data_IF_458576509725
#
_entry.id   IF_458576509725
#
_cell.length_a   1.000
_cell.length_b   1.000
_cell.length_c   1.000
_cell.angle_alpha   90.00
_cell.angle_beta   90.00
_cell.angle_gamma   90.00
#
_symmetry.space_group_name_H-M   'P 1'
#
loop_
_entity.id
_entity.type
_entity.pdbx_description
1 polymer ?
#
# COMPACT_ATOMS: atom_id res chain seq x y z
N UNK A 1 -15.63 -13.20 -9.54
CA UNK A 1 -14.92 -14.95 -9.31
C UNK A 1 -14.63 -15.48 -10.57
N UNK A 2 -15.37 -16.21 -11.34
CA UNK A 2 -15.04 -17.23 -12.64
C UNK A 2 -14.02 -17.23 -13.05
N UNK A 3 -12.75 -15.38 -13.33
CA UNK A 3 -12.20 -15.32 -13.77
C UNK A 3 -10.96 -15.77 -13.25
N UNK A 4 -10.99 -15.65 -11.48
CA UNK A 4 -10.19 -16.11 -10.36
C UNK A 4 -9.94 -17.11 -10.51
N UNK A 5 -11.28 -18.67 -10.54
CA UNK A 5 -11.40 -19.97 -10.24
C UNK A 5 -10.78 -20.23 -11.78
N UNK A 6 -10.75 -19.73 -12.95
CA UNK A 6 -10.49 -20.66 -13.95
C UNK A 6 -9.05 -20.19 -14.82
N UNK A 7 -8.56 -18.97 -13.64
CA UNK A 7 -7.20 -18.24 -14.33
C UNK A 7 -6.11 -18.41 -13.48
N UNK A 8 -6.63 -18.23 -11.96
CA UNK A 8 -5.20 -17.80 -11.17
C UNK A 8 -5.36 -19.39 -10.34
N UNK A 9 -6.63 -20.06 -10.26
CA UNK A 9 -6.80 -21.10 -9.23
C UNK A 9 -6.98 -22.41 -10.11
N UNK A 10 -7.29 -22.19 -11.34
CA UNK A 10 -6.93 -23.33 -12.09
C UNK A 10 -7.85 -24.38 -12.19
N UNK A 11 -9.11 -23.57 -11.54
CA UNK A 11 -10.13 -24.84 -10.95
C UNK A 11 -11.68 -24.39 -11.41
N UNK A 12 -12.75 -25.17 -11.30
CA UNK A 12 -14.22 -24.47 -11.45
C UNK A 12 -14.49 -24.31 -10.15
N UNK A 13 -15.34 -22.85 -10.72
CA UNK A 13 -16.12 -22.04 -9.57
C UNK A 13 -17.04 -22.65 -8.55
N UNK A 14 -17.47 -24.20 -8.40
CA UNK A 14 -18.17 -25.09 -7.86
C UNK A 14 -16.98 -26.19 -7.24
N UNK A 15 -15.79 -26.12 -7.55
CA UNK A 15 -14.52 -27.15 -7.05
C UNK A 15 -13.54 -25.98 -6.11
N UNK A 16 -13.70 -24.61 -6.18
CA UNK A 16 -13.20 -24.23 -5.62
C UNK A 16 -13.00 -24.41 -3.85
N UNK A 17 -12.53 -24.74 -3.01
CA UNK A 17 -13.12 -24.89 -1.41
C UNK A 17 -12.63 -23.54 -0.91
N UNK A 18 -13.34 -23.36 0.56
CA UNK A 18 -13.05 -21.86 1.32
C UNK A 18 -11.52 -22.15 1.84
N UNK A 19 -11.21 -23.43 1.86
CA UNK A 19 -9.82 -23.07 1.88
C UNK A 19 -8.36 -23.03 0.75
N UNK A 20 -8.68 -22.53 -0.21
CA UNK A 20 -8.01 -22.42 -1.97
C UNK A 20 -8.43 -20.44 -1.67
N UNK A 21 -9.46 -20.61 -1.36
CA UNK A 21 -10.33 -19.06 -1.10
C UNK A 21 -9.58 -18.63 -0.53
N UNK A 22 -9.01 -19.15 1.22
CA UNK A 22 -8.25 -18.34 1.99
C UNK A 22 -6.84 -18.38 1.77
N UNK A 23 -6.53 -19.14 1.63
CA UNK A 23 -5.03 -19.10 0.91
C UNK A 23 -4.76 -18.46 -0.50
N UNK A 24 -5.77 -17.92 -1.42
CA UNK A 24 -5.65 -17.27 -2.41
C UNK A 24 -5.63 -15.38 -2.29
N UNK A 25 -6.67 -15.51 -0.90
CA UNK A 25 -6.73 -14.39 -0.58
C UNK A 25 -5.55 -13.83 0.47
N UNK A 26 -5.12 -14.52 0.84
CA UNK A 26 -3.99 -14.90 2.09
C UNK A 26 -2.64 -14.17 1.36
N UNK A 27 -2.60 -14.76 0.16
CA UNK A 27 -1.44 -14.94 -0.78
C UNK A 27 -1.65 -13.36 -1.63
N UNK A 28 -2.44 -12.64 -1.56
CA UNK A 28 -3.01 -11.47 -2.41
C UNK A 28 -2.38 -10.73 -1.35
N UNK A 29 -3.02 -10.94 -0.26
CA UNK A 29 -2.84 -10.06 1.08
C UNK A 29 -1.01 -9.76 1.61
N UNK A 30 -0.34 -9.63 0.60
CA UNK A 30 1.49 -10.03 0.72
C UNK A 30 1.72 -8.96 -0.47
N UNK A 31 1.23 -7.65 -1.16
CA UNK A 31 2.42 -6.85 -1.47
C UNK A 31 3.44 -6.49 -0.22
N UNK A 32 4.56 -7.62 -0.49
CA UNK A 32 5.67 -7.50 0.71
C UNK A 32 5.56 -6.15 1.82
N UNK A 33 5.20 -6.44 2.61
CA UNK A 33 5.26 -5.76 3.81
C UNK A 33 6.73 -4.67 4.08
N UNK A 34 7.60 -5.19 3.62
CA UNK A 34 8.65 -4.39 3.45
C UNK A 34 8.16 -2.74 3.10
N UNK A 35 7.72 -2.84 2.22
CA UNK A 35 7.08 -1.42 1.83
C UNK A 35 6.68 -1.08 3.28
N UNK A 36 5.85 -0.84 3.74
CA UNK A 36 5.20 -0.11 5.21
C UNK A 36 6.31 -0.36 6.31
N UNK A 37 6.91 -1.38 6.40
CA UNK A 37 8.14 -1.26 7.20
C UNK A 37 9.41 -0.44 7.25
N UNK A 38 9.40 -0.12 5.15
CA UNK A 38 10.45 0.91 4.80
C UNK A 38 9.97 2.42 4.93
N UNK A 39 8.20 2.71 4.55
CA UNK A 39 7.82 3.73 5.00
C UNK A 39 7.58 4.09 6.82
N UNK A 40 7.85 3.31 7.50
CA UNK A 40 7.56 3.69 8.51
C UNK A 40 8.88 4.19 9.61
N UNK A 41 10.07 3.27 8.32
CA UNK A 41 11.54 4.48 8.84
C UNK A 41 11.74 5.27 8.27
N UNK A 42 11.13 5.75 7.23
CA UNK A 42 11.30 6.63 5.69
C UNK A 42 10.57 8.00 6.87
N UNK A 43 9.18 7.89 7.43
CA UNK A 43 8.32 8.52 8.64
C UNK A 43 9.13 9.24 9.29
N UNK A 44 9.58 7.79 10.09
CA UNK A 44 9.88 8.45 11.19
C UNK A 44 11.85 9.22 11.08
N UNK A 45 12.19 9.48 10.28
CA UNK A 45 13.10 10.05 9.63
C UNK A 45 12.70 11.47 9.20
N UNK A 46 11.30 11.65 8.49
CA UNK A 46 11.02 12.86 8.29
C UNK A 46 11.19 14.01 9.19
N UNK A 47 11.60 15.26 9.26
CA UNK A 47 11.36 15.98 10.11
C UNK A 47 11.20 17.44 9.48
N UNK A 48 10.54 18.26 10.39
CA UNK A 48 10.30 19.89 9.50
C UNK A 48 11.38 20.56 9.94
N UNK A 49 11.27 21.14 8.45
CA UNK A 49 12.35 21.97 8.41
C UNK A 49 12.62 23.32 9.18
N UNK A 50 13.63 23.23 9.88
CA UNK A 50 13.47 24.56 10.87
C UNK A 50 14.51 25.94 10.29
N UNK A 51 14.88 25.64 8.89
CA UNK A 51 15.47 27.01 8.47
C UNK A 51 14.63 27.29 7.13
N UNK A 52 12.94 27.11 7.65
CA UNK A 52 12.13 27.58 6.71
C UNK A 52 11.74 28.81 7.72
N UNK A 53 11.22 30.17 7.85
CA UNK A 53 10.77 31.34 8.49
C UNK A 53 9.54 31.06 9.07
N UNK A 54 8.26 30.55 8.07
CA UNK A 54 7.18 30.41 7.84
C UNK A 54 6.81 28.96 8.67
N UNK A 55 5.48 29.22 8.90
CA UNK A 55 5.27 27.50 9.44
C UNK A 55 4.20 26.92 8.42
N UNK A 56 3.53 27.51 7.82
CA UNK A 56 2.90 27.15 6.64
C UNK A 56 3.99 26.39 5.46
N UNK A 57 4.65 27.40 5.23
CA UNK A 57 5.95 27.00 4.11
C UNK A 57 6.58 25.33 4.99
N UNK A 58 6.99 25.42 6.15
CA UNK A 58 7.56 24.33 6.93
C UNK A 58 6.24 23.00 6.47
N UNK A 59 5.53 23.12 7.19
CA UNK A 59 3.92 22.43 7.09
C UNK A 59 4.06 22.19 5.03
N UNK A 60 4.24 22.61 4.20
CA UNK A 60 3.93 22.56 3.46
C UNK A 60 4.73 21.74 2.47
N UNK A 61 6.70 22.06 3.02
CA UNK A 61 7.71 21.20 2.55
C UNK A 61 8.08 19.84 3.55
N UNK A 62 6.98 20.14 4.29
CA UNK A 62 7.23 18.55 5.13
C UNK A 62 6.13 17.73 4.38
N UNK A 63 5.36 18.04 4.05
CA UNK A 63 3.40 17.47 3.38
C UNK A 63 4.28 16.71 2.21
N UNK A 64 4.96 17.84 1.43
CA UNK A 64 5.54 17.36 0.25
C UNK A 64 6.53 16.06 0.18
N UNK A 65 7.43 16.04 1.23
CA UNK A 65 8.39 15.35 1.31
C UNK A 65 7.81 13.85 1.71
N UNK A 66 6.74 13.27 2.22
CA UNK A 66 6.32 12.55 2.84
C UNK A 66 5.14 12.36 1.85
N UNK A 67 4.81 12.60 0.50
CA UNK A 67 4.21 12.20 -0.61
C UNK A 67 5.64 12.04 -1.02
N UNK A 68 6.19 12.06 -1.18
CA UNK A 68 7.46 11.88 -2.31
C UNK A 68 7.64 10.38 -1.96
N UNK A 69 8.01 10.25 0.02
CA UNK A 69 7.99 9.15 0.05
C UNK A 69 6.98 8.24 -0.18
N UNK A 70 5.70 8.31 -0.15
CA UNK A 70 4.58 7.28 -0.14
C UNK A 70 4.81 7.03 -2.36
N UNK A 71 4.70 8.00 -3.08
CA UNK A 71 5.28 7.68 -4.34
C UNK A 71 6.30 7.08 -4.38
N UNK A 72 7.33 6.71 -4.12
CA UNK A 72 8.09 5.90 -4.24
C UNK A 72 8.22 4.57 -4.07
N UNK A 73 7.75 4.63 -2.61
CA UNK A 73 7.26 3.24 -1.91
C UNK A 73 6.19 2.38 -3.43
N UNK A 74 5.45 2.62 -3.98
CA UNK A 74 4.36 2.36 -4.94
C UNK A 74 3.10 2.08 -3.52
N UNK A 75 2.84 2.85 -2.80
CA UNK A 75 1.92 2.78 -1.69
C UNK A 75 1.18 3.55 -2.47
N UNK A 76 0.49 3.81 -4.10
CA UNK A 76 -0.42 4.73 -4.28
C UNK A 76 -1.10 3.23 -4.71
N UNK A 77 -1.84 2.29 -4.80
CA UNK A 77 -2.96 0.83 -4.98
C UNK A 77 -3.48 0.98 -3.69
N UNK A 78 -2.66 1.21 -2.58
CA UNK A 78 -3.26 1.28 -0.92
C UNK A 78 -4.09 2.45 -0.88
N UNK A 79 -3.81 3.73 -1.26
CA UNK A 79 -4.17 4.63 -0.67
C UNK A 79 -5.64 4.90 -2.65
N UNK A 80 -5.67 4.39 -2.84
CA UNK A 80 -7.03 4.24 -4.24
C UNK A 80 -7.74 3.60 -3.76
N UNK A 81 -8.11 2.55 -2.60
CA UNK A 81 -9.32 2.37 -2.07
C UNK A 81 -10.29 3.47 -1.71
N UNK A 82 -10.85 4.58 -2.70
CA UNK A 82 -11.65 5.62 -2.43
C UNK A 82 -13.14 3.73 -2.47
N UNK A 83 -14.06 4.25 -0.89
CA UNK A 83 -15.08 3.43 -0.85
C UNK A 83 -15.80 3.93 -1.78
N UNK A 84 -16.62 2.83 -2.79
CA UNK A 84 -17.84 2.39 -3.49
C UNK A 84 -18.97 2.60 -2.78
#
# INVERSE_FOLDING_TARGET
MVRICGFELFNEEKNVTEAEWRDYFLSARLPDNTAYKTLGREVKNLCIDTELQDVESRLSRLMADFYEIVDRLNIEDIVQAEPK
#
